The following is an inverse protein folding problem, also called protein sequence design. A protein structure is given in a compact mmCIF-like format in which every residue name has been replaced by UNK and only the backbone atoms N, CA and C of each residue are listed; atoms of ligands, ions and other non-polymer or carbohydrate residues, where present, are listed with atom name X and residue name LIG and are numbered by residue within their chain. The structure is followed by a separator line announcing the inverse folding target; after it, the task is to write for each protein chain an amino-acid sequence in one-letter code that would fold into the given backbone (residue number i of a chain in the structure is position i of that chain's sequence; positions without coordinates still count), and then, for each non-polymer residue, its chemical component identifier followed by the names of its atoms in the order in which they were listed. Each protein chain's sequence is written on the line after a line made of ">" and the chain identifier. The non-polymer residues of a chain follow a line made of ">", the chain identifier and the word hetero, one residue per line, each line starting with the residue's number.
data_IF_413121281089
#
_entry.id   IF_413121281089
#
_cell.length_a   1.000
_cell.length_b   1.000
_cell.length_c   1.000
_cell.angle_alpha   90.00
_cell.angle_beta   90.00
_cell.angle_gamma   90.00
#
_symmetry.space_group_name_H-M   'P 1'
#
loop_
_entity.id
_entity.type
_entity.pdbx_description
1 polymer ?
#
# COMPACT_ATOMS: atom_id res chain seq x y z
N UNK A 1 21.69 22.64 -0.96
CA UNK A 1 20.89 22.19 -1.79
C UNK A 1 19.38 22.21 -1.10
N UNK A 2 18.15 23.12 -1.77
CA UNK A 2 17.27 23.18 -1.14
C UNK A 2 16.14 21.50 -1.05
N UNK A 3 15.90 21.21 -0.05
CA UNK A 3 15.11 20.18 0.02
C UNK A 3 13.34 20.06 -0.42
N UNK A 4 13.55 19.23 -1.77
CA UNK A 4 12.36 18.98 -2.28
C UNK A 4 11.42 18.11 -1.41
N UNK A 5 10.24 18.93 -0.91
CA UNK A 5 9.29 17.91 0.10
C UNK A 5 8.27 17.74 -0.78
N UNK A 6 8.12 16.27 -1.06
CA UNK A 6 6.92 15.59 -1.47
C UNK A 6 6.00 14.99 -0.89
N UNK A 7 4.52 15.11 -0.99
CA UNK A 7 3.50 14.70 -0.29
C UNK A 7 2.63 13.84 -1.01
N UNK A 8 2.95 12.55 -0.58
CA UNK A 8 1.85 11.41 -1.39
C UNK A 8 0.73 11.25 -0.27
N UNK A 9 -0.63 11.18 -0.76
CA UNK A 9 -1.53 11.02 -0.60
C UNK A 9 -2.45 9.70 -1.89
N UNK A 10 -3.13 9.26 -1.26
CA UNK A 10 -4.06 8.00 -1.77
C UNK A 10 -5.50 8.78 -2.40
N UNK A 11 -6.05 8.05 -3.52
CA UNK A 11 -7.67 8.04 -3.83
C UNK A 11 -7.87 6.69 -3.93
N UNK A 12 -8.20 6.52 -2.63
CA UNK A 12 -8.90 4.62 -2.51
C UNK A 12 -9.68 4.02 -4.05
N UNK A 13 -10.49 4.70 -4.00
CA UNK A 13 -11.37 4.31 -5.54
C UNK A 13 -11.28 5.18 -6.41
N UNK A 14 -10.23 6.41 -6.78
CA UNK A 14 -9.98 6.86 -7.94
C UNK A 14 -9.75 6.08 -9.35
N UNK A 15 -9.83 6.30 -10.19
CA UNK A 15 -9.61 6.43 -11.57
C UNK A 15 -10.51 5.37 -12.43
N UNK A 16 -10.25 4.54 -13.53
CA UNK A 16 -11.15 4.10 -14.64
C UNK A 16 -12.24 2.74 -13.30
N UNK A 17 -13.40 3.06 -13.97
CA UNK A 17 -14.40 2.08 -13.03
C UNK A 17 -13.46 0.43 -13.56
N UNK A 18 -13.55 -0.43 -12.47
CA UNK A 18 -13.00 -1.49 -12.20
C UNK A 18 -13.79 -2.53 -13.00
N UNK A 19 -13.34 -3.71 -13.32
CA UNK A 19 -13.98 -4.47 -14.01
C UNK A 19 -15.47 -5.44 -13.64
N UNK A 20 -15.50 -5.39 -12.03
CA UNK A 20 -16.37 -5.18 -11.07
C UNK A 20 -17.46 -4.45 -10.57
N UNK A 21 -17.07 -2.89 -10.65
CA UNK A 21 -17.35 -2.20 -9.98
C UNK A 21 -17.31 -0.58 -10.81
N UNK A 22 -18.49 -0.18 -10.36
CA UNK A 22 -18.61 1.34 -11.15
C UNK A 22 -17.75 2.42 -10.13
N UNK A 23 -16.74 1.73 -9.61
CA UNK A 23 -15.79 2.51 -8.61
C UNK A 23 -14.21 2.09 -9.50
N UNK A 24 -13.67 2.90 -9.09
CA UNK A 24 -12.20 2.18 -9.88
C UNK A 24 -11.15 1.51 -8.70
N UNK A 25 -10.10 1.02 -8.68
CA UNK A 25 -9.17 0.33 -7.95
C UNK A 25 -8.40 1.43 -7.41
N UNK A 26 -8.10 2.33 -7.51
CA UNK A 26 -7.41 3.49 -6.87
C UNK A 26 -6.08 4.34 -7.42
N UNK A 27 -5.82 5.45 -6.56
CA UNK A 27 -4.52 5.88 -7.07
C UNK A 27 -4.04 6.45 -6.09
N UNK A 28 -2.31 6.67 -6.57
CA UNK A 28 -1.59 7.21 -5.73
C UNK A 28 -1.05 9.06 -6.22
N UNK A 29 -1.20 9.92 -5.86
CA UNK A 29 -1.31 11.70 -6.11
C UNK A 29 0.23 12.25 -5.66
N UNK A 30 0.94 12.48 -6.36
CA UNK A 30 1.67 13.65 -5.62
C UNK A 30 1.72 14.89 -5.81
N UNK A 31 1.84 15.59 -4.49
CA UNK A 31 1.94 16.81 -4.32
C UNK A 31 3.11 17.93 -3.92
N UNK A 32 3.50 18.47 -5.09
CA UNK A 32 4.89 18.96 -4.69
C UNK A 32 4.46 20.64 -4.62
N UNK A 33 4.87 21.00 -3.08
CA UNK A 33 4.26 22.77 -2.82
C UNK A 33 5.33 23.60 -3.39
N UNK A 34 6.42 22.83 -3.60
CA UNK A 34 7.14 24.11 -4.48
C UNK A 34 6.80 24.99 -5.63
N UNK A 35 6.11 23.83 -6.53
CA UNK A 35 5.65 24.13 -7.65
C UNK A 35 4.23 24.18 -7.83
N UNK A 36 3.60 24.03 -6.69
CA UNK A 36 1.98 24.16 -6.55
C UNK A 36 1.11 23.10 -7.65
N UNK A 37 1.94 22.03 -7.84
CA UNK A 37 1.63 20.77 -8.90
C UNK A 37 1.27 19.50 -8.03
N UNK A 38 0.04 19.14 -8.47
CA UNK A 38 -0.26 18.01 -7.97
C UNK A 38 -0.25 16.57 -9.46
N UNK A 39 0.54 15.89 -9.36
CA UNK A 39 0.62 14.85 -10.80
C UNK A 39 -0.02 13.42 -10.03
N UNK A 40 -0.62 12.84 -10.80
CA UNK A 40 -0.46 11.43 -10.68
C UNK A 40 0.28 10.53 -10.69
N UNK A 41 0.28 9.92 -9.77
CA UNK A 41 1.95 8.97 -10.04
C UNK A 41 1.58 7.27 -9.54
N UNK A 42 0.85 7.22 -9.52
CA UNK A 42 -0.29 5.60 -9.95
C UNK A 42 -1.40 5.68 -10.19
N UNK A 43 -1.76 4.89 -11.23
CA UNK A 43 -3.40 4.40 -11.21
C UNK A 43 -3.68 3.22 -11.57
N UNK A 44 -4.12 2.51 -10.48
CA UNK A 44 -4.60 0.74 -10.38
C UNK A 44 -4.78 0.51 -11.70
N UNK A 45 -4.86 -0.52 -12.62
CA UNK A 45 -5.30 -1.39 -13.46
C UNK A 45 -6.50 -1.41 -13.18
N UNK A 46 -7.91 -0.98 -14.17
CA UNK A 46 -9.31 -1.73 -14.41
C UNK A 46 -9.26 -2.75 -13.52
N UNK A 47 -8.56 -4.00 -13.86
CA UNK A 47 -7.89 -5.35 -13.25
C UNK A 47 -8.38 -6.08 -11.89
N UNK A 48 -8.00 -4.68 -11.22
CA UNK A 48 -7.41 -4.50 -9.68
C UNK A 48 -6.18 -5.66 -9.26
N UNK A 49 -5.65 -6.57 -10.39
CA UNK A 49 -4.71 -7.45 -10.03
C UNK A 49 -3.29 -7.13 -9.50
N UNK A 50 -2.63 -5.93 -8.77
CA UNK A 50 -1.58 -5.83 -8.21
C UNK A 50 -1.69 -4.74 -7.25
N UNK A 51 -2.97 -3.81 -7.55
CA UNK A 51 -3.27 -3.04 -6.76
C UNK A 51 -5.29 -2.72 -6.12
N UNK A 52 -5.69 -2.94 -5.32
CA UNK A 52 -7.18 -2.92 -5.07
C UNK A 52 -7.15 -2.47 -4.02
N UNK A 53 -8.33 -1.07 -4.14
CA UNK A 53 -8.85 0.21 -2.87
C UNK A 53 -7.75 0.34 -2.31
N UNK A 54 -6.62 0.90 -2.29
CA UNK A 54 -5.79 1.24 -1.22
C UNK A 54 -6.40 2.32 -0.44
N UNK A 55 -6.23 2.38 0.76
CA UNK A 55 -6.64 3.13 1.71
C UNK A 55 -5.44 4.08 2.86
N UNK A 56 -4.21 3.06 3.22
CA UNK A 56 -3.33 3.55 4.28
C UNK A 56 -1.74 3.83 3.24
N UNK A 57 -0.58 4.54 3.59
CA UNK A 57 0.65 4.98 2.57
C UNK A 57 1.42 5.01 3.96
N UNK A 58 2.89 4.49 3.78
CA UNK A 58 3.55 4.85 4.18
C UNK A 58 5.24 4.92 3.33
N UNK A 59 6.00 5.71 3.60
CA UNK A 59 7.34 5.55 2.79
C UNK A 59 8.54 4.79 3.44
N UNK A 60 8.83 3.78 2.76
CA UNK A 60 10.02 2.60 3.56
C UNK A 60 11.20 3.65 3.37
N UNK A 61 12.24 2.95 4.49
CA UNK A 61 13.27 3.91 4.69
C UNK A 61 14.36 3.61 3.14
N UNK A 62 14.16 3.21 2.31
CA UNK A 62 14.91 2.86 0.99
C UNK A 62 14.01 3.75 0.18
N UNK A 63 12.51 4.38 0.38
CA UNK A 63 12.15 5.73 -0.49
C UNK A 63 10.66 5.09 -1.56
N UNK A 64 10.67 3.90 -1.82
CA UNK A 64 9.42 3.04 -2.13
C UNK A 64 7.97 3.51 -1.08
N UNK A 65 6.93 3.41 -1.51
CA UNK A 65 5.83 3.31 -0.66
C UNK A 65 5.33 2.40 -0.74
N UNK A 66 4.56 1.91 0.47
CA UNK A 66 3.69 0.73 0.83
C UNK A 66 2.78 1.34 1.11
N UNK A 67 1.80 0.83 0.78
CA UNK A 67 -0.02 0.89 0.24
C UNK A 67 -0.45 -0.48 1.11
N UNK A 68 -1.56 0.03 1.71
CA UNK A 68 -2.15 -1.06 2.60
C UNK A 68 -3.65 -0.93 1.48
N UNK A 69 -3.59 -2.54 1.19
CA UNK A 69 -5.07 -2.29 0.50
C UNK A 69 -6.59 -2.49 1.40
N UNK A 70 -7.97 -2.10 1.12
CA UNK A 70 -9.32 -2.37 1.38
C UNK A 70 -9.89 -3.19 0.34
N UNK A 71 -9.68 -3.54 -0.64
CA UNK A 71 -9.87 -3.67 -1.67
C UNK A 71 -11.06 -5.43 -1.75
N UNK A 72 -11.89 -5.75 -2.74
CA UNK A 72 -12.64 -6.68 -2.70
C UNK A 72 -12.11 -8.11 -2.31
N UNK A 73 -10.95 -8.58 -2.64
CA UNK A 73 -10.42 -9.52 -2.77
C UNK A 73 -9.37 -9.69 -1.84
N UNK A 74 -8.09 -10.81 -2.24
CA UNK A 74 -6.96 -10.99 -1.12
C UNK A 74 -5.97 -9.77 -0.80
N UNK A 75 -6.20 -9.41 0.60
CA UNK A 75 -5.77 -8.17 0.88
C UNK A 75 -3.97 -8.38 1.00
N UNK A 76 -2.87 -7.00 0.31
CA UNK A 76 -2.44 -7.13 0.19
C UNK A 76 -1.55 -5.42 0.95
N UNK A 77 -0.63 -5.69 1.13
CA UNK A 77 0.89 -4.68 1.24
C UNK A 77 0.95 -4.41 0.36
N UNK A 78 1.22 -3.69 -0.99
CA UNK A 78 1.19 -3.09 -2.00
C UNK A 78 2.45 -2.05 -1.79
N UNK A 79 4.07 -2.76 -2.13
CA UNK A 79 5.22 -1.88 -2.82
C UNK A 79 4.73 -0.67 -4.09
N UNK A 80 5.01 0.45 -4.55
CA UNK A 80 5.00 1.36 -4.78
C UNK A 80 6.60 1.79 -5.26
N UNK A 81 7.63 1.38 -6.15
CA UNK A 81 8.86 1.96 -6.23
C UNK A 81 9.26 3.40 -6.68
N UNK A 82 10.15 3.84 -7.00
CA UNK A 82 10.44 5.00 -7.33
C UNK A 82 9.84 5.47 -8.46
N UNK A 83 9.63 4.75 -9.44
CA UNK A 83 9.45 4.57 -10.85
C UNK A 83 7.56 5.27 -11.04
N UNK A 84 6.80 4.94 -9.88
CA UNK A 84 5.51 4.15 -9.84
C UNK A 84 5.46 2.89 -10.44
N UNK A 85 6.13 1.93 -10.28
CA UNK A 85 6.08 0.63 -10.53
C UNK A 85 5.58 -0.28 -9.63
N UNK A 86 4.20 -0.91 -9.51
CA UNK A 86 3.69 -1.60 -8.38
C UNK A 86 4.25 -3.43 -8.25
N UNK A 87 4.10 -3.74 -7.05
CA UNK A 87 4.85 -5.29 -6.75
C UNK A 87 3.78 -5.59 -5.25
N UNK A 88 3.55 -6.40 -5.38
CA UNK A 88 2.56 -6.99 -3.96
C UNK A 88 3.71 -7.47 -2.93
N UNK A 89 3.95 -6.94 -1.92
CA UNK A 89 5.46 -6.76 -0.52
C UNK A 89 4.97 -8.20 0.13
N UNK A 90 3.58 -7.99 0.49
CA UNK A 90 3.24 -8.85 1.96
C UNK A 90 1.17 -9.46 1.67
N UNK A 91 0.85 -10.62 1.74
CA UNK A 91 -0.30 -11.01 2.29
C UNK A 91 -0.73 -10.96 3.12
N UNK A 92 -1.98 -10.84 3.40
CA UNK A 92 -2.92 -10.81 4.20
C UNK A 92 -3.14 -12.58 4.42
N UNK A 93 -2.49 -13.62 5.16
CA UNK A 93 -2.61 -14.94 4.97
C UNK A 93 -3.27 -15.30 6.52
N UNK A 94 -4.28 -14.75 7.33
CA UNK A 94 -4.68 -14.94 8.39
C UNK A 94 -5.87 -15.99 7.92
N UNK A 95 -5.75 -17.04 8.61
CA UNK A 95 -6.90 -18.03 8.63
C UNK A 95 -7.41 -18.20 9.72
N UNK A 96 -7.28 -17.30 10.56
CA UNK A 96 -8.05 -17.25 12.03
C UNK A 96 -9.80 -16.76 10.99
N UNK A 97 -11.03 -17.36 11.82
CA UNK A 97 -12.19 -16.91 11.60
C UNK A 97 -11.80 -15.47 12.02
N UNK A 98 -13.21 -14.69 11.81
CA UNK A 98 -13.53 -12.99 12.04
C UNK A 98 -14.49 -13.29 13.39
N UNK A 99 -14.93 -12.33 13.83
CA UNK A 99 -15.87 -12.28 15.08
C UNK A 99 -17.23 -12.93 14.99
N UNK A 100 -17.59 -13.58 13.89
CA UNK A 100 -18.73 -13.77 13.35
C UNK A 100 -18.67 -15.59 12.88
N UNK A 101 -17.38 -15.72 12.61
CA UNK A 101 -17.20 -17.21 12.48
C UNK A 101 -16.93 -17.67 11.13
N UNK A 102 -16.68 -16.93 10.03
CA UNK A 102 -16.67 -16.88 8.45
C UNK A 102 -14.65 -16.14 8.04
N UNK A 103 -14.36 -16.48 7.07
CA UNK A 103 -12.90 -16.48 6.97
C UNK A 103 -12.54 -14.69 7.20
N UNK A 104 -11.08 -14.45 7.70
CA UNK A 104 -10.76 -13.06 7.79
C UNK A 104 -10.09 -12.71 6.69
N UNK A 105 -10.79 -12.01 5.66
CA UNK A 105 -10.03 -11.68 4.51
C UNK A 105 -9.61 -9.89 5.13
N UNK A 106 -10.00 -9.59 6.08
CA UNK A 106 -9.98 -8.06 6.39
C UNK A 106 -8.63 -7.12 5.61
N UNK A 107 -9.07 -5.94 5.47
CA UNK A 107 -8.19 -5.29 5.27
C UNK A 107 -7.26 -5.09 6.17
N UNK A 108 -5.83 -4.38 5.23
CA UNK A 108 -4.03 -3.87 6.01
C UNK A 108 -5.07 -2.18 7.06
N UNK A 109 -5.16 -2.18 7.90
CA UNK A 109 -5.47 -1.27 8.72
C UNK A 109 -4.03 -0.03 8.96
N UNK A 110 -2.95 -0.18 7.94
CA UNK A 110 -2.21 1.30 8.14
C UNK A 110 -0.89 -0.10 8.28
N UNK A 111 0.25 1.23 8.22
CA UNK A 111 2.01 0.41 8.33
C UNK A 111 2.50 1.54 8.58
N UNK A 112 3.72 1.43 9.23
CA UNK A 112 4.76 2.52 9.63
C UNK A 112 6.09 1.93 10.01
N UNK A 113 7.11 2.58 9.56
CA UNK A 113 8.72 2.14 9.94
C UNK A 113 8.87 2.81 11.41
N UNK A 114 9.59 1.82 12.04
CA UNK A 114 10.55 2.33 13.26
C UNK A 114 11.00 3.39 12.98
N UNK A 115 11.62 4.23 14.05
CA UNK A 115 12.04 5.66 13.61
C UNK A 115 13.72 4.89 12.81
N UNK A 116 14.46 4.07 13.69
CA UNK A 116 15.67 3.82 12.94
C UNK A 116 15.56 2.64 11.90
N UNK A 117 14.38 2.41 10.92
CA UNK A 117 13.88 0.99 9.83
C UNK A 117 14.23 0.41 10.03
N UNK A 118 14.50 -0.07 11.01
CA UNK A 118 14.76 -1.59 11.17
C UNK A 118 13.63 -2.42 11.34
N UNK A 119 12.39 -1.96 11.56
CA UNK A 119 11.12 -2.64 11.51
C UNK A 119 9.87 -2.03 10.70
N UNK A 120 9.21 -3.01 10.03
CA UNK A 120 7.93 -2.78 9.39
C UNK A 120 6.83 -3.40 11.04
N UNK A 121 5.94 -2.38 11.05
CA UNK A 121 4.58 -2.58 11.71
C UNK A 121 3.24 -2.40 10.66
N UNK A 122 2.71 -3.52 10.66
CA UNK A 122 1.38 -3.44 9.82
C UNK A 122 0.44 -3.96 10.77
N UNK A 123 -0.77 -3.39 10.57
CA UNK A 123 -1.85 -3.64 11.38
C UNK A 123 -3.19 -4.29 10.17
N UNK A 124 -3.64 -5.21 11.24
CA UNK A 124 -4.91 -5.69 10.27
C UNK A 124 -6.38 -5.70 10.95
N UNK A 125 -6.80 -4.97 10.15
CA UNK A 125 -8.05 -4.17 10.92
C UNK A 125 -8.94 -5.84 11.35
N UNK A 126 -9.52 -6.89 11.04
CA UNK A 126 -10.38 -7.32 11.98
C UNK A 126 -10.42 -8.24 12.85
N UNK A 127 -9.54 -9.15 13.73
CA UNK A 127 -8.97 -9.35 14.51
C UNK A 127 -8.01 -8.41 15.37
N UNK A 128 -7.40 -7.37 14.75
CA UNK A 128 -6.94 -6.74 15.77
C UNK A 128 -5.52 -6.68 16.10
N UNK A 129 -4.79 -7.68 14.81
CA UNK A 129 -3.40 -7.93 14.99
C UNK A 129 -2.54 -6.96 14.21
N UNK A 130 -1.25 -6.19 14.82
CA UNK A 130 -0.21 -6.17 15.07
C UNK A 130 0.96 -6.67 14.21
N UNK A 131 1.38 -6.70 13.07
CA UNK A 131 2.63 -7.49 12.75
C UNK A 131 3.82 -6.53 13.31
N UNK A 132 4.94 -7.19 13.57
CA UNK A 132 6.49 -6.75 13.39
C UNK A 132 6.89 -7.19 12.68
N UNK A 133 7.69 -6.89 11.67
CA UNK A 133 8.38 -7.55 10.80
C UNK A 133 9.88 -6.77 10.22
N UNK A 134 11.21 -7.68 10.91
CA UNK A 134 12.09 -7.28 10.83
C UNK A 134 13.33 -7.66 9.17
N UNK A 135 14.19 -6.59 9.33
CA UNK A 135 14.82 -6.47 8.23
C UNK A 135 15.97 -7.45 7.81
N UNK A 136 17.09 -7.50 7.03
CA UNK A 136 17.48 -5.99 6.17
C UNK A 136 16.51 -5.61 5.48
N UNK A 137 16.51 -4.60 5.26
CA UNK A 137 15.63 -3.78 4.31
C UNK A 137 16.35 -3.36 2.96
N UNK A 138 17.72 -4.26 3.02
CA UNK A 138 18.31 -3.27 1.69
C UNK A 138 17.63 -3.29 0.03
N UNK A 139 17.93 -2.90 -1.09
CA UNK A 139 17.45 -2.53 -2.30
C UNK A 139 18.01 -3.54 -2.31
N UNK A 140 18.71 -4.66 -2.33
CA UNK A 140 19.18 -5.94 -3.54
C UNK A 140 18.27 -7.18 -2.87
N UNK A 141 17.56 -7.27 -2.46
CA UNK A 141 16.59 -8.13 -2.50
C UNK A 141 15.64 -8.04 -3.48
N UNK A 142 15.38 -7.41 -4.78
CA UNK A 142 14.35 -7.32 -5.70
C UNK A 142 14.72 -8.25 -6.60
N UNK A 143 15.55 -9.36 -6.12
CA UNK A 143 15.14 -10.41 -7.46
C UNK A 143 14.37 -11.95 -6.90
N UNK A 144 13.00 -11.25 -6.88
CA UNK A 144 11.75 -12.43 -6.96
C UNK A 144 12.39 -13.10 -8.31
N UNK A 145 12.38 -14.22 -8.36
CA UNK A 145 12.59 -15.66 -9.18
C UNK A 145 11.43 -15.46 -9.82
#
# INVERSE_FOLDING_TARGET
>A
GTITILIYFIATQGGPAAVDSTRGNGQVWVYNPREETITLFVEASPSGELLDEPDNITIAPFGDLFLCEDGGDEQFVVGVNQKGELYQFARNALLRPDRNGEPDNSEFAGACFSPDGDTLFVNTQGVGITYCIWGPWSRQYRKFK
#
